data_IF_223028670561
#
_entry.id   IF_223028670561
#
_cell.length_a   1.000
_cell.length_b   1.000
_cell.length_c   1.000
_cell.angle_alpha   90.00
_cell.angle_beta   90.00
_cell.angle_gamma   90.00
#
_symmetry.space_group_name_H-M   'P 1'
#
loop_
_entity.id
_entity.type
_entity.pdbx_description
1 polymer ?
#
# COMPACT_ATOMS: atom_id res chain seq x y z
N UNK A 1 4.13 -2.97 -6.14
CA UNK A 1 3.42 -1.89 -6.27
C UNK A 1 3.57 -1.23 -6.66
N UNK A 2 3.30 0.04 -7.72
CA UNK A 2 4.59 1.59 -7.77
C UNK A 2 4.85 2.33 -7.11
N UNK A 3 4.39 2.50 -5.87
CA UNK A 3 5.47 3.27 -4.80
C UNK A 3 6.55 2.17 -5.00
N UNK A 4 6.84 1.52 -4.79
CA UNK A 4 8.41 0.76 -4.79
C UNK A 4 8.95 0.69 -6.03
N UNK A 5 8.60 0.99 -7.03
CA UNK A 5 9.31 1.56 -8.35
C UNK A 5 9.57 2.90 -8.18
N UNK A 6 8.34 4.01 -7.66
CA UNK A 6 8.58 5.09 -8.35
C UNK A 6 9.77 6.14 -7.24
N UNK A 7 9.71 5.37 -5.87
CA UNK A 7 10.84 5.41 -4.82
C UNK A 7 12.10 4.54 -4.58
N UNK A 8 12.23 3.95 -5.34
CA UNK A 8 13.42 2.57 -5.87
C UNK A 8 14.22 3.35 -7.08
N UNK A 9 13.54 4.35 -7.82
CA UNK A 9 14.26 4.86 -8.38
C UNK A 9 15.17 5.77 -8.74
N UNK A 10 14.96 6.45 -7.36
CA UNK A 10 15.94 7.57 -6.83
C UNK A 10 17.34 6.64 -5.95
N UNK A 11 17.01 5.36 -5.61
CA UNK A 11 17.97 4.85 -5.16
C UNK A 11 18.61 3.76 -6.03
N UNK A 12 18.77 4.00 -7.58
CA UNK A 12 19.90 3.87 -8.55
C UNK A 12 20.41 5.10 -9.28
N UNK A 13 21.58 4.85 -8.78
CA UNK A 13 22.65 5.87 -9.41
C UNK A 13 22.78 7.22 -8.39
N UNK A 14 23.46 8.68 -8.91
CA UNK A 14 23.28 9.72 -8.17
C UNK A 14 22.31 10.84 -7.96
N UNK A 15 21.24 9.99 -8.29
CA UNK A 15 19.80 11.14 -8.26
C UNK A 15 19.57 11.50 -6.56
N UNK A 16 19.57 10.66 -5.86
CA UNK A 16 19.81 10.85 -4.34
C UNK A 16 20.66 11.96 -3.84
N UNK A 17 21.60 12.07 -3.99
CA UNK A 17 22.85 13.38 -4.15
C UNK A 17 22.10 14.87 -4.69
N UNK A 18 21.51 14.61 -5.69
CA UNK A 18 20.76 16.04 -6.12
C UNK A 18 19.38 16.21 -5.45
N UNK A 19 18.93 15.10 -5.23
CA UNK A 19 17.58 15.20 -4.37
C UNK A 19 17.39 15.80 -3.14
N UNK A 20 19.04 15.69 -2.46
CA UNK A 20 19.06 16.03 -1.06
C UNK A 20 19.61 17.10 -1.42
N UNK A 21 20.33 18.07 -2.25
CA UNK A 21 20.81 18.86 -2.57
C UNK A 21 19.69 20.31 -2.76
N UNK A 22 18.77 19.86 -3.39
CA UNK A 22 17.44 21.07 -3.96
C UNK A 22 16.56 20.84 -2.44
N UNK A 23 16.41 19.96 -1.19
CA UNK A 23 15.77 19.84 -0.38
C UNK A 23 16.30 19.52 0.61
N UNK A 24 16.83 20.60 1.48
CA UNK A 24 17.77 20.08 2.80
C UNK A 24 17.03 19.46 3.92
N UNK A 25 15.54 19.41 3.94
CA UNK A 25 14.58 18.97 5.24
C UNK A 25 14.54 17.20 4.39
N UNK A 26 14.93 16.59 5.11
CA UNK A 26 14.70 14.79 5.03
C UNK A 26 13.10 14.74 5.23
N UNK A 27 12.43 15.34 6.04
CA UNK A 27 11.31 14.70 6.25
C UNK A 27 10.13 15.57 5.36
N UNK A 28 10.30 16.55 5.09
CA UNK A 28 9.79 16.88 3.57
C UNK A 28 9.90 16.40 2.22
N UNK A 29 11.05 15.85 2.28
CA UNK A 29 11.70 15.04 1.15
C UNK A 29 10.37 13.83 1.12
N UNK A 30 10.58 12.76 2.49
CA UNK A 30 9.78 11.73 2.21
C UNK A 30 8.23 12.21 2.49
N UNK A 31 7.69 13.19 3.06
CA UNK A 31 6.24 12.88 2.63
C UNK A 31 5.81 13.57 1.43
N UNK A 32 6.79 14.81 0.49
CA UNK A 32 6.51 15.48 -0.59
C UNK A 32 6.28 14.26 -1.86
N UNK A 33 6.88 12.60 -1.91
CA UNK A 33 7.38 11.76 -2.46
C UNK A 33 6.24 10.77 -2.39
N UNK A 34 5.74 10.59 -0.87
CA UNK A 34 4.77 9.73 -0.28
C UNK A 34 3.04 10.75 -0.86
N UNK A 35 3.41 11.87 -0.89
CA UNK A 35 2.11 12.62 -1.26
C UNK A 35 1.84 12.23 -2.88
N UNK A 36 2.95 12.68 -3.50
CA UNK A 36 3.27 12.12 -5.34
C UNK A 36 2.48 10.74 -5.31
N UNK A 37 3.24 10.02 -4.73
CA UNK A 37 2.47 8.49 -4.79
C UNK A 37 1.31 8.25 -4.20
N UNK A 38 0.87 8.81 -3.52
CA UNK A 38 -0.71 8.74 -2.61
C UNK A 38 -1.41 9.10 -4.53
N UNK A 39 -1.24 10.31 -4.65
CA UNK A 39 -2.06 11.10 -5.93
C UNK A 39 -2.27 10.17 -7.25
N UNK A 40 -1.11 9.81 -7.44
CA UNK A 40 -0.76 8.65 -8.78
C UNK A 40 -1.58 7.27 -8.56
N UNK A 41 -1.63 7.05 -7.40
CA UNK A 41 -2.54 5.89 -7.15
C UNK A 41 -4.14 6.23 -6.90
N UNK A 42 -4.65 7.21 -6.18
CA UNK A 42 -5.77 7.65 -6.50
C UNK A 42 -6.21 7.61 -7.87
N UNK A 43 -5.54 8.16 -8.43
CA UNK A 43 -5.80 8.56 -10.29
C UNK A 43 -5.93 7.05 -10.56
N UNK A 44 -4.97 6.05 -10.34
CA UNK A 44 -5.24 4.58 -11.04
C UNK A 44 -6.35 4.10 -10.27
N UNK A 45 -6.50 4.20 -9.31
CA UNK A 45 -7.63 3.33 -8.48
C UNK A 45 -9.08 3.89 -8.65
N UNK A 46 -9.53 5.10 -9.39
CA UNK A 46 -10.36 5.65 -9.74
C UNK A 46 -10.86 5.25 -11.45
N UNK A 47 -9.70 5.45 -12.35
CA UNK A 47 -9.63 5.24 -13.36
C UNK A 47 -9.45 3.17 -13.73
N UNK A 48 -8.91 2.34 -12.76
CA UNK A 48 -9.48 1.05 -12.63
C UNK A 48 -10.66 0.69 -12.15
N UNK A 49 -11.63 1.89 -11.21
CA UNK A 49 -13.60 0.95 -10.53
C UNK A 49 -14.30 1.81 -12.11
N UNK A 50 -13.50 2.88 -12.66
CA UNK A 50 -14.54 3.56 -13.45
C UNK A 50 -14.52 2.64 -14.92
N UNK A 51 -13.54 1.67 -15.11
CA UNK A 51 -13.06 0.75 -16.49
C UNK A 51 -14.16 -0.65 -15.82
N UNK A 52 -14.11 -1.02 -14.73
CA UNK A 52 -14.85 -1.81 -14.06
C UNK A 52 -16.15 -1.81 -14.23
N UNK A 53 -16.89 -0.34 -13.71
CA UNK A 53 -17.86 -0.62 -13.71
C UNK A 53 -18.40 -0.22 -14.97
N UNK A 54 -17.88 0.45 -16.34
CA UNK A 54 -18.47 0.35 -17.72
C UNK A 54 -18.51 -1.01 -18.49
N UNK A 55 -17.55 -1.74 -18.04
CA UNK A 55 -17.72 -3.24 -18.46
C UNK A 55 -18.50 -4.16 -17.52
N UNK A 56 -19.01 -3.81 -16.24
CA UNK A 56 -20.08 -4.95 -15.85
C UNK A 56 -20.93 -4.01 -16.54
N UNK A 57 -21.20 -2.75 -16.61
CA UNK A 57 -22.47 -2.32 -17.37
C UNK A 57 -22.86 -2.64 -19.17
N UNK A 58 -21.65 -2.67 -19.73
CA UNK A 58 -21.72 -3.15 -21.40
C UNK A 58 -21.98 -4.69 -21.34
N UNK A 59 -21.55 -5.82 -20.55
CA UNK A 59 -21.38 -6.90 -20.77
C UNK A 59 -22.91 -7.72 -20.15
N UNK A 60 -22.97 -7.38 -19.11
CA UNK A 60 -23.52 -7.82 -18.01
C UNK A 60 -24.90 -7.12 -17.92
N UNK A 61 -25.35 -6.06 -18.51
CA UNK A 61 -26.33 -5.32 -18.04
C UNK A 61 -26.58 -5.35 -16.79
N UNK A 62 -25.85 -4.82 -15.84
CA UNK A 62 -26.11 -5.07 -14.53
C UNK A 62 -25.99 -3.24 -14.06
N UNK A 63 -27.01 -2.33 -13.70
CA UNK A 63 -27.00 -1.09 -13.31
C UNK A 63 -26.49 -1.42 -11.89
N UNK A 64 -25.10 -1.24 -11.57
CA UNK A 64 -24.41 -0.92 -10.66
C UNK A 64 -24.67 0.82 -10.12
N UNK A 65 -25.41 1.78 -10.77
CA UNK A 65 -25.23 2.76 -10.39
C UNK A 65 -27.45 2.79 -9.76
N UNK A 66 -27.86 2.52 -10.20
CA UNK A 66 -28.80 2.00 -9.19
C UNK A 66 -28.63 2.24 -7.46
N UNK A 67 -27.54 0.68 -7.45
CA UNK A 67 -27.44 0.75 -5.87
C UNK A 67 -25.82 1.16 -5.50
N UNK A 68 -25.36 2.30 -6.19
CA UNK A 68 -24.00 2.68 -5.59
C UNK A 68 -23.89 2.76 -4.14
N UNK A 69 -24.61 3.27 -3.38
CA UNK A 69 -24.39 3.48 -1.85
C UNK A 69 -23.79 2.25 -1.57
N UNK A 70 -24.20 0.63 -2.20
CA UNK A 70 -23.96 -0.43 -1.94
C UNK A 70 -22.88 -0.97 -2.47
N UNK A 71 -21.99 -0.39 -3.45
CA UNK A 71 -20.99 -0.49 -4.08
C UNK A 71 -19.74 0.23 -3.64
N UNK A 72 -20.01 1.19 -3.45
CA UNK A 72 -19.13 2.39 -2.54
C UNK A 72 -18.73 1.83 -1.10
N UNK A 73 -19.88 1.41 -0.34
CA UNK A 73 -19.60 0.65 1.21
C UNK A 73 -18.50 -0.26 0.97
N UNK A 74 -18.55 -0.98 0.24
CA UNK A 74 -17.78 -2.07 0.02
C UNK A 74 -16.33 -1.95 -1.04
N UNK A 75 -16.40 -1.19 -1.87
CA UNK A 75 -15.07 -0.59 -2.54
C UNK A 75 -14.35 0.07 -1.30
N UNK A 76 -14.73 0.75 -0.95
CA UNK A 76 -14.38 1.99 0.37
C UNK A 76 -13.10 1.31 1.18
N UNK A 77 -13.41 0.59 1.81
CA UNK A 77 -12.33 -0.28 3.19
C UNK A 77 -11.20 -0.67 1.90
N UNK A 78 -11.57 -1.82 0.61
CA UNK A 78 -10.83 -2.44 -0.29
C UNK A 78 -9.76 -1.16 -0.64
N UNK A 79 -9.84 -0.22 -1.17
CA UNK A 79 -9.22 1.13 -1.49
C UNK A 79 -8.98 1.68 -0.47
N UNK A 80 -8.77 2.16 0.96
CA UNK A 80 -7.81 2.66 1.68
C UNK A 80 -7.06 1.09 2.27
N UNK A 81 -7.56 0.05 2.26
CA UNK A 81 -6.47 -1.18 1.98
C UNK A 81 -5.21 -1.11 1.05
N UNK A 82 -5.68 -0.93 -0.11
CA UNK A 82 -4.84 -0.60 -1.38
C UNK A 82 -3.68 0.31 -1.21
N UNK A 83 -4.10 1.54 -0.64
CA UNK A 83 -3.47 2.85 -0.36
C UNK A 83 -2.66 2.78 0.48
N UNK A 84 -3.18 2.09 1.47
CA UNK A 84 -2.15 2.19 2.78
C UNK A 84 -1.22 1.26 2.83
N UNK A 85 -1.38 -0.24 2.31
CA UNK A 85 -0.35 -1.03 1.73
C UNK A 85 1.03 -0.65 1.07
N UNK A 86 0.31 0.13 -0.32
CA UNK A 86 0.89 0.91 -1.35
C UNK A 86 2.13 1.55 -0.38
N UNK A 87 1.66 2.73 0.31
CA UNK A 87 2.51 3.79 0.98
C UNK A 87 3.61 2.92 1.88
N UNK A 88 3.02 1.71 2.52
CA UNK A 88 4.18 0.65 3.09
C UNK A 88 4.75 0.30 2.70
N UNK A 89 4.63 0.09 1.34
CA UNK A 89 5.90 -0.51 0.53
C UNK A 89 6.67 0.08 0.16
N UNK A 90 6.34 1.32 -0.06
CA UNK A 90 7.06 2.75 -0.33
C UNK A 90 7.81 3.10 0.68
N UNK A 91 7.49 3.28 2.10
CA UNK A 91 8.23 3.29 3.32
C UNK A 91 9.09 2.24 3.15
N UNK A 92 9.41 1.16 3.13
CA UNK A 92 10.01 0.15 3.51
C UNK A 92 11.16 0.31 2.52
N UNK A 93 11.06 0.71 0.56
CA UNK A 93 12.18 1.34 0.13
C UNK A 93 12.81 2.18 0.75
N UNK A 94 12.70 3.18 1.69
CA UNK A 94 13.48 3.81 2.06
C UNK A 94 14.02 3.63 3.52
N UNK A 95 14.13 2.46 3.92
CA UNK A 95 14.82 1.85 5.04
C UNK A 95 15.81 0.95 4.42
N UNK A 96 15.38 -0.06 3.35
CA UNK A 96 16.10 -1.15 2.72
C UNK A 96 17.35 -0.66 1.68
N UNK A 97 16.61 0.35 1.00
CA UNK A 97 17.56 0.96 0.20
C UNK A 97 17.81 0.03 -1.29
N UNK A 98 16.66 -0.95 -1.02
CA UNK A 98 16.88 -1.67 -2.49
C UNK A 98 15.36 -2.29 -2.89
N UNK A 99 14.75 -1.96 -4.29
CA UNK A 99 13.97 -1.63 -4.35
C UNK A 99 13.71 -3.03 -5.07
N UNK A 100 14.30 -4.04 -5.48
CA UNK A 100 14.24 -5.61 -6.01
C UNK A 100 13.75 -6.04 -4.49
N UNK A 101 14.19 -6.02 -3.97
CA UNK A 101 13.91 -6.43 -2.19
C UNK A 101 12.58 -6.53 -2.22
N UNK A 102 12.53 -5.35 -1.99
CA UNK A 102 10.79 -4.45 -1.37
C UNK A 102 10.05 -5.00 -2.09
N UNK A 103 10.22 -5.28 -3.50
CA UNK A 103 9.34 -5.31 -4.70
C UNK A 103 8.89 -7.06 -4.75
N UNK A 104 10.22 -7.74 -4.89
CA UNK A 104 10.10 -8.99 -4.31
C UNK A 104 9.03 -9.69 -3.14
N UNK A 105 9.10 -9.02 -2.14
CA UNK A 105 8.70 -9.90 -0.85
C UNK A 105 7.06 -8.80 -0.96
N UNK A 106 7.08 -7.90 -1.37
CA UNK A 106 5.83 -7.62 -1.98
C UNK A 106 4.81 -8.14 -2.34
N UNK A 107 5.58 -8.87 -3.48
CA UNK A 107 4.63 -9.30 -4.69
C UNK A 107 4.38 -10.47 -3.89
N UNK A 108 5.74 -11.68 -3.27
CA UNK A 108 5.74 -12.90 -3.40
C UNK A 108 4.45 -12.65 -1.33
N UNK A 109 4.03 -11.81 -0.76
CA UNK A 109 3.11 -12.20 0.01
C UNK A 109 2.01 -11.13 -0.62
N UNK A 110 1.64 -10.71 -1.72
CA UNK A 110 0.41 -10.89 -2.82
C UNK A 110 0.21 -12.25 -3.66
N UNK A 111 0.79 -13.33 -3.73
CA UNK A 111 0.40 -14.13 -4.84
C UNK A 111 0.00 -14.88 -3.54
N UNK A 112 0.66 -14.78 -2.23
CA UNK A 112 -0.74 -16.07 -1.37
C UNK A 112 1.08 -16.77 -0.25
N UNK A 113 1.86 -16.07 -0.63
CA UNK A 113 2.82 -16.57 0.60
C UNK A 113 2.49 -16.67 2.09
N UNK A 114 2.01 -14.99 2.26
CA UNK A 114 0.91 -15.09 3.47
C UNK A 114 0.02 -15.65 3.78
N UNK A 115 -0.82 -16.33 3.23
CA UNK A 115 -1.99 -17.31 3.35
C UNK A 115 -0.88 -18.60 3.74
N UNK A 116 0.37 -19.13 3.32
CA UNK A 116 0.56 -19.87 3.94
C UNK A 116 1.12 -19.98 5.04
N UNK A 117 1.76 -18.97 5.77
CA UNK A 117 2.15 -18.42 6.78
C UNK A 117 1.36 -18.86 7.88
N UNK A 118 -0.30 -18.38 7.63
CA UNK A 118 -0.94 -18.59 8.46
C UNK A 118 -1.34 -19.98 8.88
N UNK A 119 -0.65 -20.87 7.86
CA UNK A 119 -0.81 -22.36 8.53
C UNK A 119 -0.13 -22.89 9.29
N UNK A 120 0.83 -22.03 9.40
CA UNK A 120 1.82 -22.15 10.61
C UNK A 120 2.00 -21.33 11.80
N UNK A 121 1.45 -20.43 11.71
CA UNK A 121 1.23 -19.46 13.01
C UNK A 121 0.41 -18.45 12.94
N UNK A 122 -0.69 -18.66 13.97
CA UNK A 122 -2.07 -17.25 14.19
C UNK A 122 -1.26 -15.87 14.02
N UNK A 123 -0.08 -15.91 14.92
CA UNK A 123 0.57 -14.57 14.53
C UNK A 123 0.82 -13.80 13.11
N UNK A 124 0.52 -14.80 12.70
CA UNK A 124 1.29 -13.80 11.07
C UNK A 124 -0.25 -13.35 10.72
N UNK A 125 -1.16 -13.49 10.97
CA UNK A 125 -2.60 -12.78 10.68
C UNK A 125 -2.30 -11.33 11.63
N UNK A 126 -1.41 -10.76 11.98
CA UNK A 126 -1.31 -9.68 12.42
C UNK A 126 -0.37 -8.41 11.29
N UNK A 127 -0.06 -9.52 10.18
CA UNK A 127 0.88 -9.08 9.06
C UNK A 127 0.17 -7.97 8.43
N UNK A 128 0.31 -6.87 7.68
CA UNK A 128 -0.10 -5.38 7.38
C UNK A 128 -1.35 -6.39 6.12
N UNK A 129 -1.10 -6.91 5.48
CA UNK A 129 -1.69 -7.15 4.03
C UNK A 129 -2.67 -8.58 4.78
N UNK A 130 -2.92 -9.91 5.42
CA UNK A 130 -3.41 -10.36 6.02
C UNK A 130 -4.70 -9.93 7.00
N UNK A 131 -4.12 -9.16 7.95
CA UNK A 131 -4.97 -8.10 8.67
C UNK A 131 -6.23 -7.62 7.75
N UNK A 132 -5.95 -6.83 6.52
CA UNK A 132 -6.99 -6.26 5.98
C UNK A 132 -7.70 -7.32 4.80
N UNK A 133 -7.30 -8.46 4.62
CA UNK A 133 -7.57 -9.17 3.42
C UNK A 133 -9.24 -9.41 3.24
N UNK A 134 -9.86 -9.11 4.71
CA UNK A 134 -11.85 -8.97 4.56
C UNK A 134 -12.54 -8.16 4.13
N UNK A 135 -11.58 -7.27 3.66
CA UNK A 135 -11.79 -5.70 2.44
C UNK A 135 -12.14 -6.57 1.64
N UNK A 136 -11.61 -7.19 0.87
CA UNK A 136 -11.47 -7.98 -0.74
C UNK A 136 -12.81 -8.92 -0.21
N UNK A 137 -13.15 -9.50 0.49
CA UNK A 137 -14.38 -10.46 0.55
C UNK A 137 -15.70 -9.85 0.64
N UNK A 138 -16.81 -10.06 0.07
CA UNK A 138 -17.99 -9.89 0.05
C UNK A 138 -18.57 -10.69 1.95
N UNK A 139 -18.10 -11.88 1.80
CA UNK A 139 -18.76 -12.51 2.90
C UNK A 139 -17.28 -12.95 3.56
N UNK A 140 -17.29 -11.99 5.01
CA UNK A 140 -16.07 -12.30 5.82
C UNK A 140 -15.88 -13.09 6.70
N UNK A 141 -14.59 -13.70 6.23
CA UNK A 141 -13.99 -15.19 6.61
C UNK A 141 -13.48 -15.01 8.04
N UNK A 142 -13.87 -15.99 9.30
CA UNK A 142 -13.14 -16.12 10.69
C UNK A 142 -12.23 -16.22 10.17
N UNK A 143 -11.40 -16.49 9.47
CA UNK A 143 -9.98 -16.67 9.59
C UNK A 143 -8.83 -15.62 9.93
N UNK A 144 -9.62 -13.95 9.25
CA UNK A 144 -9.28 -12.74 9.27
C UNK A 144 -9.68 -11.74 10.17
N UNK A 145 -9.31 -10.79 10.54
CA UNK A 145 -9.88 -9.63 11.66
C UNK A 145 -11.61 -8.55 10.72
N UNK A 146 -12.33 -8.24 11.52
CA UNK A 146 -13.08 -7.39 10.79
C UNK A 146 -12.87 -6.72 10.15
N UNK A 147 -13.31 -6.31 9.28
CA UNK A 147 -12.97 -5.16 8.49
C UNK A 147 -11.63 -4.14 8.85
N UNK A 148 -12.74 -3.37 10.22
CA UNK A 148 -12.45 -2.39 10.43
C UNK A 148 -11.19 -2.08 11.50
N UNK A 149 -11.12 -3.69 11.98
CA UNK A 149 -9.53 -4.08 13.13
C UNK A 149 -9.21 -4.06 11.98
N UNK A 150 -8.97 -4.63 11.25
CA UNK A 150 -7.88 -5.15 10.04
C UNK A 150 -7.46 -3.91 9.91
N UNK A 151 -8.04 -2.48 9.01
CA UNK A 151 -7.63 -1.62 8.91
C UNK A 151 -6.97 -1.04 9.88
N UNK A 152 -7.60 -1.01 10.93
CA UNK A 152 -6.72 -0.31 12.51
C UNK A 152 -5.23 -0.63 12.32
N UNK A 153 -5.10 -2.46 11.98
CA UNK A 153 -3.89 -2.81 12.52
C UNK A 153 -3.02 -2.57 10.91
N UNK A 154 -3.47 -2.27 10.22
CA UNK A 154 -2.76 -1.52 8.54
C UNK A 154 -2.13 -0.58 9.09
N UNK A 155 -3.15 0.84 9.75
CA UNK A 155 -2.27 2.04 9.93
C UNK A 155 -1.71 1.95 10.95
N UNK A 156 -1.47 1.11 12.00
CA UNK A 156 -0.69 1.04 13.29
C UNK A 156 0.63 0.84 12.58
N UNK A 157 1.06 -0.07 11.74
CA UNK A 157 2.26 -0.86 11.13
C UNK A 157 2.61 0.22 10.03
N UNK A 158 2.06 1.19 9.34
CA UNK A 158 2.20 2.11 8.87
C UNK A 158 3.06 3.25 9.50
N UNK A 159 2.06 3.58 11.02
CA UNK A 159 2.71 4.44 11.91
C UNK A 159 4.15 4.20 12.06
N UNK A 160 4.21 2.77 12.73
CA UNK A 160 5.35 2.23 12.93
C UNK A 160 6.60 2.31 12.22
N UNK A 161 5.92 1.86 10.77
CA UNK A 161 7.25 2.02 9.92
C UNK A 161 7.55 3.13 9.78
N UNK A 162 6.98 4.07 9.04
CA UNK A 162 7.19 5.46 9.14
C UNK A 162 7.93 6.57 9.89
N UNK A 163 7.71 5.88 11.33
CA UNK A 163 8.63 6.74 12.47
C UNK A 163 9.91 5.52 12.53
N UNK A 164 10.39 4.68 12.37
CA UNK A 164 11.61 3.45 11.99
C UNK A 164 11.98 4.22 10.50
N UNK A 165 11.64 4.56 9.34
CA UNK A 165 12.05 5.45 8.26
C UNK A 165 12.70 6.63 8.64
N UNK A 166 11.99 7.17 9.19
CA UNK A 166 12.63 8.51 9.89
C UNK A 166 13.90 8.62 10.76
N UNK A 167 13.40 7.54 11.73
CA UNK A 167 14.98 8.06 12.48
C UNK A 167 15.90 7.06 11.86
N UNK A 168 16.06 6.51 11.06
CA UNK A 168 17.29 5.68 9.71
C UNK A 168 17.39 6.98 9.07
N UNK A 169 16.63 7.87 8.79
CA UNK A 169 16.89 9.06 7.50
C UNK A 169 17.61 9.67 8.55
N UNK A 170 17.27 10.07 9.09
CA UNK A 170 18.26 11.70 10.29
C UNK A 170 19.10 10.95 10.62
N UNK A 171 19.79 9.88 11.52
CA UNK A 171 20.84 9.51 11.88
C UNK A 171 21.56 8.81 10.96
N UNK A 172 21.29 9.27 9.68
CA UNK A 172 22.43 8.77 8.70
C UNK A 172 23.24 9.80 8.45
N UNK A 173 24.58 10.49 8.93
CA UNK A 173 25.14 11.05 7.75
C UNK A 173 25.08 10.70 6.44
N UNK A 174 25.04 11.23 5.64
CA UNK A 174 25.35 11.26 4.05
C UNK A 174 26.60 11.72 3.80
N UNK A 175 27.66 10.74 3.81
CA UNK A 175 28.90 10.85 3.71
C UNK A 175 28.79 10.98 1.83
#
# INVERSE_FOLDING_TARGET
SLAVLFIGQEFTGSSLRTSFLTCPNRLKFIICKLAIVLCVEIVLLVAVISLCILIAQGYYNINLLSNIKHVLTILFPACISILTFSLLSGIFVFISQSFILILGISLSLLLGLGQMLLQFSSFFRNLPLLASMNCFYTHPLSLYYPVWQGLGIQIVWLLIVFLFATLILIGRNVR
#
